data_IF_492368524971
#
_entry.id   IF_492368524971
#
_cell.length_a   1.000
_cell.length_b   1.000
_cell.length_c   1.000
_cell.angle_alpha   90.00
_cell.angle_beta   90.00
_cell.angle_gamma   90.00
#
_symmetry.space_group_name_H-M   'P 1'
#
loop_
_entity.id
_entity.type
_entity.pdbx_description
1 polymer ?
#
# COMPACT_ATOMS: atom_id res chain seq x y z
N UNK A 1 2.38 24.77 -3.34
CA UNK A 1 1.13 25.87 -2.64
C UNK A 1 0.24 25.92 -2.94
N UNK A 2 -0.18 26.80 -4.34
CA UNK A 2 -1.35 27.05 -4.79
C UNK A 2 -2.76 25.83 -4.03
N UNK A 3 -2.13 24.67 -4.58
CA UNK A 3 -3.06 23.31 -4.97
C UNK A 3 -3.35 23.34 -3.38
N UNK A 4 -2.96 23.44 -2.51
CA UNK A 4 -3.10 22.75 -1.23
C UNK A 4 -3.28 23.84 -0.46
N UNK A 5 -4.28 25.59 -0.92
CA UNK A 5 -4.05 26.19 0.13
C UNK A 5 -5.89 26.18 0.58
N UNK A 6 -6.17 26.67 1.87
CA UNK A 6 -7.20 26.15 2.63
C UNK A 6 -7.82 24.60 3.05
N UNK A 7 -6.46 23.73 2.82
CA UNK A 7 -6.97 22.43 2.71
C UNK A 7 -5.85 22.27 4.03
N UNK A 8 -6.83 21.10 4.80
CA UNK A 8 -6.33 20.68 6.34
C UNK A 8 -5.54 19.40 5.94
N UNK A 9 -6.07 18.04 5.48
CA UNK A 9 -5.23 17.15 5.14
C UNK A 9 -5.05 16.74 3.49
N UNK A 10 -3.92 16.01 3.02
CA UNK A 10 -4.02 15.69 1.38
C UNK A 10 -3.53 14.20 1.45
N UNK A 11 -4.51 14.21 0.60
CA UNK A 11 -4.34 12.38 0.49
C UNK A 11 -3.95 12.11 -1.44
N UNK A 12 -2.26 12.02 -1.38
CA UNK A 12 -2.11 11.75 -2.43
C UNK A 12 -1.94 10.40 -2.82
N UNK A 13 -2.86 10.15 -4.05
CA UNK A 13 -3.12 8.90 -4.93
C UNK A 13 -2.58 9.06 -6.14
N UNK A 14 -2.40 10.29 -6.66
CA UNK A 14 -1.76 11.06 -7.65
C UNK A 14 -0.60 9.61 -7.89
N UNK A 15 0.11 9.04 -9.43
CA UNK A 15 0.99 9.11 -9.64
C UNK A 15 0.86 7.38 -10.47
N UNK A 16 1.92 7.49 -11.70
CA UNK A 16 1.90 6.11 -12.58
C UNK A 16 1.72 4.79 -12.09
N UNK A 17 0.57 3.96 -11.91
CA UNK A 17 0.51 3.12 -10.84
C UNK A 17 0.60 1.58 -11.97
N UNK A 18 1.62 1.54 -13.05
CA UNK A 18 2.01 0.50 -13.98
C UNK A 18 3.35 0.11 -13.38
N UNK A 19 3.76 -1.33 -12.57
CA UNK A 19 4.75 -2.05 -12.41
C UNK A 19 5.62 -1.74 -13.77
N UNK A 20 5.76 -1.71 -15.25
CA UNK A 20 6.00 -1.99 -16.30
C UNK A 20 6.68 -0.45 -16.70
N UNK A 21 6.30 0.59 -16.09
CA UNK A 21 6.56 1.62 -16.76
C UNK A 21 7.63 1.72 -16.91
N UNK A 22 8.40 3.10 -17.82
CA UNK A 22 9.74 3.31 -17.86
C UNK A 22 10.06 4.27 -17.13
N UNK A 23 11.57 3.84 -17.16
CA UNK A 23 12.15 4.96 -15.41
C UNK A 23 11.94 6.54 -15.76
N UNK A 24 11.70 6.74 -16.58
CA UNK A 24 11.31 8.27 -17.02
C UNK A 24 9.90 9.03 -15.93
N UNK A 25 9.16 7.71 -16.65
CA UNK A 25 7.80 7.71 -16.15
C UNK A 25 7.93 7.70 -14.26
N UNK A 26 8.20 7.19 -13.89
CA UNK A 26 8.82 6.89 -12.20
C UNK A 26 9.39 8.23 -11.70
N UNK A 27 10.14 8.69 -12.11
CA UNK A 27 11.11 9.77 -12.01
C UNK A 27 10.12 11.42 -11.70
N UNK A 28 8.96 11.17 -13.10
CA UNK A 28 8.77 12.24 -13.02
C UNK A 28 7.49 12.54 -12.12
N UNK A 29 6.61 11.11 -12.52
CA UNK A 29 5.15 11.12 -11.91
C UNK A 29 5.29 11.18 -10.44
N UNK A 30 5.98 9.74 -9.77
CA UNK A 30 6.15 9.04 -8.60
C UNK A 30 7.43 9.85 -7.71
N UNK A 31 8.24 9.97 -8.06
CA UNK A 31 9.38 10.61 -7.15
C UNK A 31 9.18 12.29 -7.23
N UNK A 32 9.11 12.73 -8.30
CA UNK A 32 8.87 14.59 -8.54
C UNK A 32 7.84 14.89 -8.25
N UNK A 33 6.89 14.10 -8.54
CA UNK A 33 5.40 14.86 -8.30
C UNK A 33 4.92 14.51 -6.61
N UNK A 34 5.33 13.19 -6.10
CA UNK A 34 6.08 13.30 -4.90
C UNK A 34 6.10 14.37 -3.95
N UNK A 35 7.20 14.53 -4.37
CA UNK A 35 8.20 15.51 -3.74
C UNK A 35 7.40 16.91 -3.87
N UNK A 36 7.25 17.19 -4.87
CA UNK A 36 6.21 18.37 -4.71
C UNK A 36 5.10 18.67 -3.91
N UNK A 37 4.67 17.54 -4.35
CA UNK A 37 3.43 17.61 -3.56
C UNK A 37 3.43 17.96 -1.48
N UNK A 38 4.61 17.10 -0.99
CA UNK A 38 4.94 16.66 0.23
C UNK A 38 5.22 18.98 -0.12
N UNK A 39 6.03 19.26 -0.53
CA UNK A 39 6.65 20.32 -0.74
C UNK A 39 5.10 21.60 -0.65
N UNK A 40 4.13 21.32 -1.45
CA UNK A 40 2.86 22.15 -1.25
C UNK A 40 2.12 22.06 -0.02
N UNK A 41 2.11 20.85 0.60
CA UNK A 41 1.35 20.48 1.53
C UNK A 41 1.98 21.47 2.73
N UNK A 42 3.09 20.91 2.91
CA UNK A 42 3.21 21.64 3.58
C UNK A 42 3.75 23.39 3.80
N UNK A 43 4.32 23.76 2.65
CA UNK A 43 4.02 24.90 2.57
C UNK A 43 2.59 26.40 2.58
N UNK A 44 1.59 24.83 2.16
CA UNK A 44 0.04 25.57 2.46
C UNK A 44 -0.40 25.58 4.08
N UNK A 45 0.83 24.61 5.08
CA UNK A 45 0.10 24.75 6.25
C UNK A 45 -0.93 23.48 6.55
N UNK A 46 -0.91 22.41 5.97
CA UNK A 46 -1.76 21.12 5.52
C UNK A 46 -1.15 20.41 7.26
N UNK A 47 -1.54 20.23 8.37
CA UNK A 47 -1.44 19.32 9.09
C UNK A 47 -0.89 17.96 8.57
N UNK A 48 -1.49 17.18 7.60
CA UNK A 48 -1.25 16.11 7.36
C UNK A 48 -1.12 15.89 5.95
N UNK A 49 -0.34 14.84 5.51
CA UNK A 49 0.01 14.18 4.16
C UNK A 49 -0.52 12.56 4.19
N UNK A 50 -1.68 11.98 3.66
CA UNK A 50 -1.67 10.85 3.31
C UNK A 50 -0.82 10.28 2.42
N UNK A 51 -0.25 9.35 2.25
CA UNK A 51 0.45 8.80 1.22
C UNK A 51 0.13 7.36 0.54
N UNK A 52 -0.22 7.50 -0.90
CA UNK A 52 -0.27 6.34 -1.08
C UNK A 52 0.29 5.39 -1.75
N UNK A 53 1.87 4.72 -0.78
CA UNK A 53 2.16 3.75 -1.12
C UNK A 53 1.87 2.35 -1.54
N UNK A 54 2.96 1.22 -1.44
CA UNK A 54 2.10 0.07 -2.35
C UNK A 54 2.47 -1.04 -0.94
N UNK A 55 2.22 -2.11 -1.10
CA UNK A 55 2.50 -3.55 -1.37
C UNK A 55 3.72 -3.49 -2.10
N UNK A 56 4.18 -3.43 -2.92
CA UNK A 56 5.23 -3.56 -4.10
C UNK A 56 6.28 -2.87 -3.57
N UNK A 57 6.03 -1.92 -2.44
CA UNK A 57 7.03 -1.60 -1.67
C UNK A 57 7.75 -2.78 -0.62
N UNK A 58 6.96 -3.78 -0.49
CA UNK A 58 7.45 -5.18 -0.10
C UNK A 58 7.37 -6.60 -0.65
N UNK A 59 6.95 -6.38 -2.17
CA UNK A 59 6.54 -7.98 -2.87
C UNK A 59 7.82 -8.53 -3.02
N UNK A 60 9.14 -8.16 -3.13
CA UNK A 60 10.10 -9.08 -3.00
C UNK A 60 10.09 -10.00 -1.94
N UNK A 61 9.52 -10.19 -0.60
CA UNK A 61 9.45 -11.42 0.03
C UNK A 61 8.92 -12.30 -0.85
N UNK A 62 9.37 -13.41 0.36
CA UNK A 62 8.34 -15.07 -0.26
C UNK A 62 7.25 -14.77 -0.08
N UNK A 63 6.45 -15.58 -0.54
CA UNK A 63 4.99 -15.52 -0.82
C UNK A 63 4.32 -15.75 0.27
N UNK A 64 4.81 -16.87 0.97
CA UNK A 64 4.52 -17.30 2.79
C UNK A 64 4.94 -16.33 3.41
N UNK A 65 5.49 -16.02 3.33
CA UNK A 65 5.74 -14.54 4.38
C UNK A 65 4.61 -13.71 4.82
N UNK A 66 4.12 -13.85 6.22
CA UNK A 66 3.53 -12.05 6.53
C UNK A 66 3.86 -11.53 6.74
N UNK A 67 4.07 -10.04 5.82
CA UNK A 67 5.03 -9.07 6.48
C UNK A 67 4.55 -8.15 7.18
N UNK A 68 5.17 -7.20 7.97
CA UNK A 68 4.97 -6.85 8.94
C UNK A 68 5.04 -5.38 8.86
N UNK A 69 4.41 -3.93 9.10
CA UNK A 69 5.00 -2.73 9.26
C UNK A 69 6.67 -2.53 9.50
N UNK A 70 6.87 -3.35 10.44
CA UNK A 70 8.42 -3.13 11.10
C UNK A 70 9.44 -3.50 10.30
N UNK A 71 8.87 -4.35 9.45
CA UNK A 71 10.31 -4.99 8.06
C UNK A 71 10.45 -4.18 7.20
N UNK A 72 11.93 -4.35 6.79
CA UNK A 72 12.35 -3.78 6.13
C UNK A 72 11.73 -4.06 4.43
N UNK A 73 12.12 -1.84 3.64
CA UNK A 73 11.31 -2.58 2.03
C UNK A 73 12.43 -3.29 1.61
N UNK A 74 11.36 -4.09 0.98
CA UNK A 74 12.16 -4.91 0.17
C UNK A 74 11.23 -4.86 -1.49
N UNK A 75 11.64 -4.10 -2.64
CA UNK A 75 10.48 -3.73 -3.36
C UNK A 75 10.80 -4.92 -5.00
N UNK A 76 9.90 -5.41 -5.30
CA UNK A 76 9.95 -6.12 -6.40
C UNK A 76 10.03 -5.54 -7.47
N UNK A 77 9.96 -4.51 -8.06
CA UNK A 77 9.95 -4.12 -9.08
C UNK A 77 9.92 -2.24 -8.63
N UNK A 78 10.90 -1.47 -10.02
CA UNK A 78 11.12 -0.19 -9.88
C UNK A 78 9.96 0.82 -9.62
N UNK A 79 8.04 0.56 -9.51
CA UNK A 79 7.22 1.08 -8.98
C UNK A 79 7.46 1.12 -8.01
N UNK A 80 7.58 0.02 -6.81
CA UNK A 80 7.63 -0.45 -5.54
C UNK A 80 8.63 0.51 -5.06
N UNK A 81 10.09 0.43 -5.92
CA UNK A 81 11.33 1.37 -5.41
C UNK A 81 10.81 2.85 -5.40
N UNK A 82 10.33 3.45 -6.19
CA UNK A 82 9.55 4.40 -6.27
C UNK A 82 8.48 5.14 -4.79
N UNK A 83 7.51 4.01 -4.48
CA UNK A 83 6.77 3.95 -3.07
C UNK A 83 8.02 4.00 -2.17
N UNK A 84 8.85 2.90 -1.95
CA UNK A 84 9.82 2.80 -0.76
C UNK A 84 10.05 4.60 -1.01
N UNK A 85 10.80 5.54 -1.94
CA UNK A 85 11.40 6.94 -2.11
C UNK A 85 10.45 7.91 -1.20
N UNK A 86 8.61 7.39 -1.99
CA UNK A 86 7.81 7.99 -0.94
C UNK A 86 7.32 8.28 0.66
N UNK A 87 7.62 6.89 1.02
CA UNK A 87 7.52 6.14 2.34
C UNK A 87 9.07 7.17 3.19
N UNK A 88 10.26 7.35 2.60
CA UNK A 88 11.06 7.82 3.19
C UNK A 88 11.77 9.15 3.27
N UNK A 89 10.82 9.66 2.60
CA UNK A 89 10.85 11.15 1.91
C UNK A 89 9.43 11.73 2.92
N UNK A 90 7.96 10.93 3.19
CA UNK A 90 7.28 11.34 4.52
C UNK A 90 7.80 11.25 5.74
N UNK A 91 8.58 10.40 5.99
CA UNK A 91 9.56 10.21 7.28
C UNK A 91 10.11 11.53 7.49
N UNK A 92 10.89 11.82 6.30
CA UNK A 92 11.53 13.27 6.26
C UNK A 92 10.85 14.20 6.86
N UNK A 93 9.73 14.08 6.01
CA UNK A 93 8.92 15.41 6.09
C UNK A 93 8.37 15.76 7.28
N UNK A 94 7.81 14.12 8.01
CA UNK A 94 7.16 14.11 9.36
C UNK A 94 8.66 14.42 10.46
N UNK A 95 9.54 14.07 10.32
CA UNK A 95 10.46 14.14 11.61
C UNK A 95 10.96 15.55 11.87
N UNK A 96 11.52 15.99 10.42
CA UNK A 96 12.81 17.24 10.29
C UNK A 96 11.64 18.54 9.50
N UNK A 97 10.58 18.14 9.02
CA UNK A 97 9.73 19.90 8.53
C UNK A 97 8.42 19.82 9.39
N UNK A 98 8.06 18.89 10.06
CA UNK A 98 6.57 18.62 10.66
C UNK A 98 5.41 18.43 10.45
N UNK A 99 5.73 18.03 9.02
CA UNK A 99 4.52 18.04 7.94
C UNK A 99 3.96 16.36 8.88
N UNK A 100 2.55 15.81 9.60
CA UNK A 100 2.22 14.53 9.42
C UNK A 100 2.15 13.63 8.18
N UNK A 101 2.49 12.53 8.63
CA UNK A 101 2.89 11.92 7.60
C UNK A 101 2.02 10.17 7.59
N UNK A 102 0.90 9.93 6.75
CA UNK A 102 0.74 8.15 6.87
C UNK A 102 1.09 7.78 5.70
N UNK A 103 2.04 6.66 4.97
CA UNK A 103 2.09 5.83 3.85
C UNK A 103 1.56 4.52 4.24
N UNK A 104 0.44 4.38 2.83
CA UNK A 104 -0.34 3.01 3.39
C UNK A 104 -0.20 2.04 2.08
N UNK A 105 0.80 0.82 2.58
CA UNK A 105 0.76 -0.04 1.63
C UNK A 105 -0.20 -0.66 1.23
N UNK A 106 -1.09 -0.27 0.11
CA UNK A 106 -2.17 -0.48 -0.06
C UNK A 106 -1.87 -1.85 -0.72
N UNK A 107 -2.44 -2.91 -0.91
CA UNK A 107 -3.09 -4.01 -1.43
C UNK A 107 -3.61 -3.80 -3.22
N UNK A 108 -4.02 -4.75 -3.43
CA UNK A 108 -4.99 -4.94 -4.34
C UNK A 108 -6.36 -4.07 -4.51
N UNK A 109 -6.44 -2.91 -3.93
CA UNK A 109 -7.49 -2.09 -4.39
C UNK A 109 -8.52 -2.46 -5.74
N UNK A 110 -9.36 -3.19 -5.49
CA UNK A 110 -10.38 -3.64 -6.28
C UNK A 110 -12.46 -3.74 -6.01
N UNK A 111 -12.81 -3.02 -6.97
CA UNK A 111 -14.46 -2.95 -6.84
C UNK A 111 -14.32 -4.66 -6.33
N UNK A 112 -15.90 -4.71 -5.75
CA UNK A 112 -16.63 -5.68 -5.16
C UNK A 112 -16.65 -6.67 -6.57
N UNK A 113 -17.33 -5.93 -7.63
CA UNK A 113 -17.87 -6.36 -8.68
C UNK A 113 -16.68 -7.47 -9.49
N UNK A 114 -15.60 -6.68 -9.61
CA UNK A 114 -13.90 -7.32 -9.85
C UNK A 114 -13.57 -8.09 -9.45
N UNK A 115 -13.67 -8.51 -7.98
CA UNK A 115 -13.17 -9.39 -7.00
C UNK A 115 -13.91 -10.83 -7.04
N UNK A 116 -15.62 -10.54 -7.52
CA UNK A 116 -15.92 -11.91 -7.83
C UNK A 116 -15.82 -12.26 -9.16
N UNK A 117 -15.01 -11.95 -10.38
CA UNK A 117 -14.40 -12.12 -11.22
C UNK A 117 -13.03 -12.38 -11.47
N UNK A 118 -12.10 -11.77 -10.94
CA UNK A 118 -10.82 -12.43 -10.68
C UNK A 118 -10.62 -13.77 -10.32
N UNK A 119 -9.43 -14.01 -10.91
CA UNK A 119 -8.57 -15.16 -10.11
C UNK A 119 -8.11 -15.21 -8.73
N UNK A 120 -8.06 -16.28 -8.07
CA UNK A 120 -7.58 -16.24 -6.55
C UNK A 120 -6.20 -15.84 -6.49
N UNK A 121 -5.31 -15.05 -7.33
CA UNK A 121 -4.34 -14.67 -7.08
C UNK A 121 -4.14 -13.23 -6.45
N UNK A 122 -5.53 -12.69 -6.25
CA UNK A 122 -5.39 -11.73 -5.14
C UNK A 122 -6.38 -11.60 -4.22
N UNK A 123 -6.60 -12.80 -3.62
CA UNK A 123 -7.03 -13.40 -2.55
C UNK A 123 -6.27 -12.83 -0.90
N UNK A 124 -4.66 -12.94 -1.18
CA UNK A 124 -3.65 -12.78 0.17
C UNK A 124 -3.69 -11.22 0.17
N UNK A 125 -4.02 -10.31 -1.14
CA UNK A 125 -4.08 -8.86 -0.85
C UNK A 125 -5.15 -7.71 -1.11
N UNK A 126 -6.24 -8.58 -1.68
CA UNK A 126 -7.19 -7.42 -1.37
C UNK A 126 -7.91 -6.46 -0.22
N UNK A 127 -8.38 -5.10 -1.10
CA UNK A 127 -8.72 -4.52 -0.16
C UNK A 127 -10.14 -4.01 -1.25
N UNK A 128 -11.58 -3.74 -0.60
CA UNK A 128 -12.59 -3.80 -1.17
C UNK A 128 -12.73 -1.89 -0.83
N UNK A 129 -13.55 -1.49 -1.83
CA UNK A 129 -14.17 -0.17 -1.77
C UNK A 129 -14.33 0.31 -0.49
N UNK A 130 -15.14 -0.44 0.46
CA UNK A 130 -15.48 -0.13 1.88
C UNK A 130 -14.59 0.41 2.91
N UNK A 131 -13.86 -1.29 2.94
CA UNK A 131 -12.31 -0.95 3.89
C UNK A 131 -11.59 -0.59 3.51
N UNK A 132 -11.27 0.35 1.57
CA UNK A 132 -10.16 1.34 1.66
C UNK A 132 -10.95 2.86 2.14
N UNK A 133 -12.16 3.12 1.97
CA UNK A 133 -12.61 4.27 2.67
C UNK A 133 -12.81 4.04 4.24
N UNK A 134 -12.71 3.29 4.96
CA UNK A 134 -12.78 3.14 6.57
C UNK A 134 -11.41 3.90 6.79
N UNK A 135 -10.17 2.80 6.18
CA UNK A 135 -8.93 3.05 6.31
C UNK A 135 -8.52 5.10 6.08
N UNK A 136 -9.35 5.30 4.99
CA UNK A 136 -8.59 6.53 4.14
C UNK A 136 -9.71 7.79 5.50
N UNK A 137 -10.61 7.72 6.06
CA UNK A 137 -11.97 8.18 7.09
C UNK A 137 -10.60 8.26 8.33
N UNK A 138 -10.15 6.87 9.07
CA UNK A 138 -9.78 6.61 9.88
C UNK A 138 -8.22 7.46 10.14
N UNK A 139 -7.46 7.53 9.09
CA UNK A 139 -6.16 7.82 8.78
C UNK A 139 -6.33 9.30 9.12
N UNK A 140 -7.91 10.15 8.39
CA UNK A 140 -7.94 11.83 8.60
C UNK A 140 -7.70 11.75 9.74
N UNK A 141 -9.23 11.33 10.47
CA UNK A 141 -9.48 11.87 11.71
C UNK A 141 -8.89 11.40 13.35
N UNK A 142 -7.57 10.68 13.19
CA UNK A 142 -6.41 10.11 13.81
C UNK A 142 -5.68 11.39 14.65
N UNK A 143 -5.63 11.74 15.55
CA UNK A 143 -4.68 12.34 16.22
C UNK A 143 -3.10 11.94 16.23
N UNK A 144 -2.42 12.86 16.88
CA UNK A 144 -0.89 12.81 17.85
C UNK A 144 -0.56 11.57 16.61
N UNK A 145 -0.62 11.35 15.33
CA UNK A 145 0.83 10.81 14.31
C UNK A 145 1.71 11.98 14.08
N UNK A 146 2.92 11.47 14.06
CA UNK A 146 3.87 12.20 13.73
C UNK A 146 4.52 11.12 11.98
N UNK A 147 4.04 10.54 11.92
CA UNK A 147 4.60 9.06 10.88
C UNK A 147 4.37 7.97 10.79
N UNK A 148 3.74 7.55 10.39
CA UNK A 148 3.54 5.75 10.28
C UNK A 148 3.28 5.12 8.86
N UNK A 149 3.70 3.89 8.82
CA UNK A 149 3.50 2.86 7.56
C UNK A 149 2.40 1.99 8.27
N UNK A 150 1.36 2.11 7.51
CA UNK A 150 0.25 1.06 7.58
C UNK A 150 -0.19 -0.18 6.25
N UNK A 151 -0.72 -1.06 6.31
CA UNK A 151 -1.14 -2.08 5.17
C UNK A 151 -2.43 -1.55 5.35
N UNK A 152 -2.94 -1.56 3.82
CA UNK A 152 -4.23 -1.61 3.16
C UNK A 152 -4.89 -2.77 2.97
N UNK A 153 -5.38 -3.78 3.92
CA UNK A 153 -6.23 -4.73 3.58
C UNK A 153 -7.45 -4.76 3.46
N UNK A 154 -8.10 -5.97 3.22
CA UNK A 154 -9.61 -6.21 4.09
C UNK A 154 -9.35 -7.28 5.17
N UNK A 155 -10.11 -7.86 5.85
CA UNK A 155 -10.56 -9.10 6.57
C UNK A 155 -10.07 -10.17 6.02
N UNK A 156 -9.42 -10.22 5.01
CA UNK A 156 -8.95 -11.36 3.91
C UNK A 156 -8.97 -12.44 5.23
N UNK A 157 -8.84 -13.66 4.92
CA UNK A 157 -8.64 -15.02 5.32
C UNK A 157 -7.37 -15.02 5.55
N UNK A 158 -6.36 -14.88 4.53
CA UNK A 158 -5.19 -14.87 4.50
C UNK A 158 -4.62 -13.38 3.72
N UNK A 159 -3.43 -13.31 4.70
CA UNK A 159 -3.45 -11.92 4.74
C UNK A 159 -2.03 -11.50 4.12
N UNK A 160 -1.24 -11.00 3.37
CA UNK A 160 0.07 -10.82 2.76
C UNK A 160 0.49 -10.20 3.78
N UNK A 161 -0.39 -8.97 4.17
CA UNK A 161 -0.17 -8.21 5.48
C UNK A 161 -0.83 -8.03 6.63
N UNK A 162 0.08 -8.22 7.07
CA UNK A 162 -0.18 -7.95 8.89
C UNK A 162 -0.43 -6.57 9.01
N UNK A 163 -2.07 -6.19 9.46
CA UNK A 163 -2.89 -5.14 9.70
C UNK A 163 -2.78 -4.57 10.78
N UNK A 164 -1.97 -5.30 11.89
CA UNK A 164 -2.27 -4.47 13.20
C UNK A 164 -2.25 -3.49 13.83
N UNK A 165 -1.28 -3.03 13.34
CA UNK A 165 -1.02 -1.60 13.36
C UNK A 165 -1.51 -0.87 12.76
N UNK A 166 -2.15 -0.91 11.72
CA UNK A 166 -3.76 -0.04 11.21
C UNK A 166 -4.67 -0.18 12.18
N UNK A 167 -5.03 -1.26 12.88
CA UNK A 167 -5.98 -1.55 13.72
C UNK A 167 -5.72 -0.69 15.09
N UNK A 168 -4.59 -0.87 15.90
CA UNK A 168 -3.70 -0.39 16.75
C UNK A 168 -3.90 1.03 16.61
N UNK A 169 -3.31 1.36 15.94
CA UNK A 169 -3.07 3.12 15.76
C UNK A 169 -4.21 4.30 15.26
N UNK A 170 -4.72 3.43 14.46
CA UNK A 170 -6.17 4.11 13.58
C UNK A 170 -7.50 3.46 13.85
N UNK A 171 -7.74 2.49 14.34
CA UNK A 171 -8.80 2.08 14.91
C UNK A 171 -9.42 1.47 13.48
N UNK A 172 -8.78 0.98 12.59
CA UNK A 172 -8.75 0.23 11.18
C UNK A 172 -9.65 -1.23 11.57
N UNK A 173 -11.10 -1.22 11.10
CA UNK A 173 -12.14 -2.47 11.70
C UNK A 173 -12.36 -2.85 9.92
N UNK A 174 -11.85 -3.73 8.86
CA UNK A 174 -12.21 -3.89 8.18
C UNK A 174 -13.24 -5.23 7.96
N UNK A 175 -13.99 -5.14 6.97
CA UNK A 175 -15.11 -5.90 7.12
C UNK A 175 -15.76 -6.99 6.03
N UNK A 176 -14.75 -6.35 5.03
CA UNK A 176 -14.74 -7.50 3.88
C UNK A 176 -13.67 -8.68 3.69
N UNK A 177 -13.66 -9.89 3.27
CA UNK A 177 -12.96 -11.11 2.55
C UNK A 177 -12.92 -11.62 1.61
N UNK A 178 -11.74 -11.83 1.05
CA UNK A 178 -12.09 -11.60 -0.58
C UNK A 178 -12.35 -13.86 -1.11
N UNK A 179 -12.59 -14.68 0.41
CA UNK A 179 -12.77 -15.70 0.37
C UNK A 179 -14.32 -15.77 0.74
N UNK A 180 -14.60 -14.59 1.07
CA UNK A 180 -16.69 -14.76 1.15
C UNK A 180 -17.02 -13.98 0.01
N UNK A 181 -16.47 -13.46 -0.98
CA UNK A 181 -17.21 -12.82 -2.08
C UNK A 181 -16.71 -13.35 -3.31
N UNK A 182 -15.55 -14.14 -3.21
CA UNK A 182 -15.25 -14.84 -4.78
C UNK A 182 -16.04 -15.93 -4.76
N UNK A 183 -16.82 -16.45 -6.05
CA UNK A 183 -17.57 -17.43 -6.14
C UNK A 183 -16.70 -18.68 -6.34
N UNK A 184 -15.49 -18.51 -7.00
CA UNK A 184 -14.45 -19.66 -6.79
C UNK A 184 -13.91 -20.04 -5.90
N UNK A 185 -14.08 -19.52 -4.96
CA UNK A 185 -13.13 -19.86 -3.39
C UNK A 185 -14.52 -19.83 -2.03
N UNK A 186 -15.41 -19.31 -2.24
CA UNK A 186 -16.85 -19.29 -1.14
C UNK A 186 -17.00 -20.25 -1.09
N UNK A 187 -17.17 -21.16 -1.97
CA UNK A 187 -17.79 -22.88 -1.41
C UNK A 187 -16.69 -23.84 -1.79
N UNK A 188 -15.58 -23.65 -1.31
CA UNK A 188 -14.48 -24.44 -0.61
C UNK A 188 -14.21 -24.73 0.57
N UNK A 189 -13.86 -25.73 0.77
CA UNK A 189 -13.76 -26.18 2.03
C UNK A 189 -12.62 -25.75 2.58
N UNK A 190 -11.72 -24.57 2.88
CA UNK A 190 -10.62 -24.06 2.91
C UNK A 190 -10.44 -24.61 4.17
N UNK A 191 -9.87 -25.86 4.69
CA UNK A 191 -9.59 -25.83 5.90
C UNK A 191 -8.00 -24.58 6.42
N UNK A 192 -7.83 -24.56 7.97
CA UNK A 192 -7.20 -23.38 8.81
C UNK A 192 -6.08 -24.48 8.57
N UNK A 193 -5.73 -25.50 8.17
CA UNK A 193 -4.79 -26.00 7.75
C UNK A 193 -3.86 -25.93 6.46
N UNK A 194 -2.81 -25.33 6.12
CA UNK A 194 -2.20 -25.17 4.91
C UNK A 194 -1.13 -26.32 4.70
N UNK A 195 -1.52 -26.97 4.09
CA UNK A 195 -0.69 -28.03 3.36
C UNK A 195 0.63 -27.46 2.60
N UNK A 196 2.11 -27.56 3.49
CA UNK A 196 3.23 -26.64 2.80
C UNK A 196 3.51 -27.61 1.27
N UNK A 197 2.91 -27.34 0.54
CA UNK A 197 3.78 -27.71 -0.74
C UNK A 197 4.53 -26.61 -0.96
N UNK A 198 5.62 -26.68 -0.65
CA UNK A 198 6.97 -26.00 -1.42
C UNK A 198 7.10 -26.32 -2.66
N UNK A 199 7.02 -25.81 -3.60
CA UNK A 199 6.77 -26.00 -5.61
C UNK A 199 7.46 -25.02 -5.58
N UNK A 200 8.45 -24.79 -5.66
CA UNK A 200 9.24 -23.67 -6.60
C UNK A 200 9.11 -23.45 -7.66
N UNK A 201 8.48 -22.42 -8.44
CA UNK A 201 8.21 -22.38 -9.46
C UNK A 201 8.97 -21.58 -10.00
N UNK A 202 10.13 -21.99 -10.99
CA UNK A 202 10.96 -21.49 -11.56
C UNK A 202 11.56 -20.22 -11.84
N UNK A 203 12.62 -20.19 -11.62
CA UNK A 203 13.75 -19.65 -12.12
C UNK A 203 13.23 -18.40 -13.55
N UNK A 204 13.21 -17.27 -12.94
CA UNK A 204 13.54 -15.57 -13.26
C UNK A 204 15.14 -15.40 -12.46
N UNK A 205 15.78 -15.37 -12.96
CA UNK A 205 17.33 -15.41 -12.38
C UNK A 205 17.17 -13.56 -12.47
N UNK A 206 17.95 -12.91 -11.00
CA UNK A 206 17.63 -11.25 -10.98
C UNK A 206 19.19 -10.63 -11.92
N UNK A 207 18.60 -11.21 -13.12
CA UNK A 207 19.54 -10.46 -14.45
C UNK A 207 19.39 -8.79 -14.25
N UNK A 208 20.85 -8.26 -14.04
CA UNK A 208 20.90 -7.07 -14.34
C UNK A 208 20.10 -6.52 -15.26
N UNK A 209 19.38 -5.65 -15.75
CA UNK A 209 18.09 -5.26 -16.80
C UNK A 209 19.46 -4.79 -17.59
N UNK A 210 19.49 -5.38 -19.32
CA UNK A 210 20.37 -4.94 -20.02
C UNK A 210 20.60 -3.50 -20.51
N UNK A 211 20.02 -2.72 -19.88
CA UNK A 211 19.74 -0.96 -20.18
C UNK A 211 20.22 -0.23 -19.18
N UNK A 212 21.00 -1.24 -18.09
CA UNK A 212 22.47 -0.62 -17.09
C UNK A 212 23.46 -0.07 -18.06
#
# INVERSE_FOLDING_TARGET
KKACEGVDTVIHLAGNPDPEQVWTSVVENNITGTYNTCIAAKAAGCRRLIYASSIHAVSGYPADVQVKTSEPVNPGDLYGVSKCFGEALGRYMAEQEGLSVIALRIGAFQPDESAEKENVGMMDGWISQRDMNQLLEKCIDVENIRFAILHGLSDNRFKRLDISDARELVGYEPQDDFTKVNPLVKDLNLSEDVDTHSAIQDGKESGLREEL
#
